data_IF_651768080663
#
_entry.id   IF_651768080663
#
_cell.length_a   1.000
_cell.length_b   1.000
_cell.length_c   1.000
_cell.angle_alpha   90.00
_cell.angle_beta   90.00
_cell.angle_gamma   90.00
#
_symmetry.space_group_name_H-M   'P 1'
#
loop_
_entity.id
_entity.type
_entity.pdbx_description
1 polymer ?
#
# COMPACT_ATOMS: atom_id res chain seq x y z
N UNK A 1 3.47 24.97 18.37
CA UNK A 1 3.45 24.51 17.04
C UNK A 1 4.92 24.63 16.44
N UNK A 2 5.11 23.32 16.90
CA UNK A 2 6.72 22.86 15.78
C UNK A 2 6.13 22.69 14.44
N UNK A 3 6.21 23.30 13.76
CA UNK A 3 6.23 23.50 12.14
C UNK A 3 7.52 22.67 11.57
N UNK A 4 7.37 21.05 11.29
CA UNK A 4 8.26 20.28 10.85
C UNK A 4 8.50 21.01 9.29
N UNK A 5 9.56 21.85 8.91
CA UNK A 5 10.55 22.15 8.07
C UNK A 5 11.08 21.12 6.95
N UNK A 6 10.71 20.98 5.91
CA UNK A 6 11.83 20.13 4.87
C UNK A 6 13.41 20.88 4.92
N UNK A 7 13.95 20.12 5.64
CA UNK A 7 15.38 20.81 4.95
C UNK A 7 15.58 20.91 3.70
N UNK A 8 16.69 21.13 3.14
CA UNK A 8 17.02 20.99 1.89
C UNK A 8 18.35 19.80 1.86
N UNK A 9 17.59 18.60 1.07
CA UNK A 9 18.74 17.84 1.13
C UNK A 9 20.32 18.21 0.69
N UNK A 10 21.09 18.03 1.31
CA UNK A 10 22.72 18.30 0.88
C UNK A 10 23.19 17.12 0.99
N UNK A 11 22.92 16.25 0.87
CA UNK A 11 23.82 14.45 0.35
C UNK A 11 24.11 14.44 -1.04
N UNK A 12 25.76 14.83 -1.16
CA UNK A 12 26.27 14.28 -2.26
C UNK A 12 25.85 13.26 -2.78
N UNK A 13 25.43 13.42 -4.19
CA UNK A 13 25.06 12.26 -5.29
C UNK A 13 26.05 11.62 -5.41
N UNK A 14 26.27 10.78 -4.66
CA UNK A 14 27.85 9.47 -4.69
C UNK A 14 27.16 8.22 -5.12
N UNK A 15 26.74 8.26 -6.69
CA UNK A 15 26.81 6.47 -7.27
C UNK A 15 25.20 5.96 -7.68
N UNK A 16 25.07 6.26 -8.80
CA UNK A 16 24.41 6.52 -10.28
C UNK A 16 23.10 6.41 -10.66
N UNK A 17 22.84 7.68 -11.33
CA UNK A 17 21.87 7.32 -11.89
C UNK A 17 21.23 6.61 -13.19
N UNK A 18 22.04 5.09 -12.92
CA UNK A 18 21.86 3.93 -13.83
C UNK A 18 22.86 3.56 -14.67
N UNK A 19 23.15 2.40 -14.97
CA UNK A 19 23.61 1.73 -15.77
C UNK A 19 23.29 2.42 -17.26
N UNK A 20 23.95 3.04 -18.13
CA UNK A 20 23.65 2.71 -20.00
C UNK A 20 22.93 1.64 -20.04
N UNK A 21 23.70 0.55 -19.72
CA UNK A 21 22.84 -0.59 -20.55
C UNK A 21 21.35 -0.70 -19.82
N UNK A 22 21.55 -0.73 -18.31
CA UNK A 22 19.75 -0.91 -17.51
C UNK A 22 18.97 0.02 -17.84
N UNK A 23 19.72 1.31 -18.00
CA UNK A 23 18.40 2.38 -18.35
C UNK A 23 17.19 2.45 -19.21
N UNK A 24 17.45 2.21 -20.78
CA UNK A 24 16.68 1.96 -21.42
C UNK A 24 15.17 0.62 -20.89
N UNK A 25 15.68 -0.44 -20.14
CA UNK A 25 14.88 -1.53 -19.60
C UNK A 25 14.10 -1.12 -18.66
N UNK A 26 14.68 0.29 -17.77
CA UNK A 26 13.93 0.89 -16.44
C UNK A 26 13.10 1.55 -17.29
N UNK A 27 13.54 2.50 -17.83
CA UNK A 27 12.53 3.69 -18.44
C UNK A 27 11.38 2.99 -19.66
N UNK A 28 11.40 2.03 -20.00
CA UNK A 28 10.43 0.99 -20.90
C UNK A 28 9.58 0.43 -19.31
N UNK A 29 9.83 -0.01 -18.28
CA UNK A 29 8.85 -0.44 -16.94
C UNK A 29 8.08 0.83 -16.53
N UNK A 30 8.74 1.88 -16.38
CA UNK A 30 8.41 3.13 -15.82
C UNK A 30 7.26 3.68 -16.96
N UNK A 31 7.49 3.88 -17.89
CA UNK A 31 6.93 4.41 -19.09
C UNK A 31 5.27 3.37 -18.91
N UNK A 32 4.68 2.91 -18.17
CA UNK A 32 3.94 1.58 -18.18
C UNK A 32 2.67 2.58 -17.23
N UNK A 33 2.97 3.60 -16.35
CA UNK A 33 2.36 5.20 -15.85
C UNK A 33 1.62 5.72 -17.23
N UNK A 34 1.72 5.71 -18.18
CA UNK A 34 1.21 6.09 -19.52
C UNK A 34 0.47 5.40 -20.23
N UNK A 35 0.76 4.03 -19.56
CA UNK A 35 -0.41 3.02 -20.56
C UNK A 35 -2.19 3.39 -20.15
N UNK A 36 -2.93 3.06 -20.96
CA UNK A 36 -4.22 3.18 -21.23
C UNK A 36 -5.08 3.17 -19.46
N UNK A 37 -4.19 2.45 -18.86
CA UNK A 37 -4.73 1.89 -17.66
C UNK A 37 -4.79 2.62 -16.46
N UNK A 38 -4.06 4.25 -16.57
CA UNK A 38 -3.58 5.21 -15.45
C UNK A 38 -4.61 6.23 -16.18
N UNK A 39 -4.98 6.39 -17.89
CA UNK A 39 -5.64 7.21 -18.04
C UNK A 39 -6.58 8.54 -17.70
N UNK A 40 -7.08 7.66 -17.11
CA UNK A 40 -8.21 8.12 -16.30
C UNK A 40 -8.10 9.77 -15.26
N UNK A 41 -6.68 9.24 -14.51
CA UNK A 41 -6.00 9.60 -14.10
C UNK A 41 -5.02 11.60 -14.07
N UNK A 42 -4.87 10.43 -15.60
CA UNK A 42 -3.61 11.39 -16.24
C UNK A 42 -3.75 13.52 -16.22
N UNK A 43 -5.13 13.54 -16.63
CA UNK A 43 -5.00 14.77 -16.42
C UNK A 43 -5.14 15.98 -14.96
N UNK A 44 -5.13 14.64 -14.19
CA UNK A 44 -5.13 15.30 -12.93
C UNK A 44 -3.71 14.97 -11.71
N UNK A 45 -3.40 13.57 -12.22
CA UNK A 45 -2.04 13.46 -12.03
C UNK A 45 -0.86 13.41 -13.04
N UNK A 46 -0.01 14.16 -12.92
CA UNK A 46 0.84 13.63 -14.29
C UNK A 46 1.74 12.61 -13.98
N UNK A 47 2.07 11.70 -15.37
CA UNK A 47 2.81 10.67 -15.13
C UNK A 47 3.68 11.06 -14.89
N UNK A 48 4.41 12.25 -15.61
CA UNK A 48 5.87 12.61 -15.84
C UNK A 48 6.90 12.16 -14.75
N UNK A 49 6.28 13.13 -13.88
CA UNK A 49 6.63 13.24 -11.96
C UNK A 49 6.87 11.84 -11.73
N UNK A 50 6.22 10.66 -11.39
CA UNK A 50 6.35 9.73 -10.91
C UNK A 50 7.25 8.88 -11.94
N UNK A 51 6.68 8.88 -13.24
CA UNK A 51 8.29 8.52 -14.12
C UNK A 51 9.80 8.62 -13.37
N UNK A 52 9.37 9.76 -13.68
CA UNK A 52 11.16 10.18 -13.31
C UNK A 52 11.43 9.53 -11.50
N UNK A 53 10.36 9.58 -10.60
CA UNK A 53 10.88 9.03 -9.47
C UNK A 53 11.16 7.33 -9.84
N UNK A 54 9.92 6.68 -10.81
CA UNK A 54 10.57 5.36 -10.86
C UNK A 54 11.89 5.38 -11.45
N UNK A 55 12.04 5.89 -12.39
CA UNK A 55 13.65 5.68 -12.94
C UNK A 55 14.83 5.87 -11.92
N UNK A 56 14.66 7.00 -10.90
CA UNK A 56 15.66 6.83 -9.85
C UNK A 56 15.67 6.17 -9.09
N UNK A 57 14.43 5.30 -8.22
CA UNK A 57 14.93 4.61 -7.42
C UNK A 57 15.32 3.33 -8.09
N UNK A 58 14.23 2.93 -9.29
CA UNK A 58 14.50 1.76 -9.99
C UNK A 58 16.06 1.45 -9.96
N UNK A 59 16.65 2.45 -10.71
CA UNK A 59 18.05 2.75 -10.83
C UNK A 59 18.80 2.19 -9.29
N UNK A 60 18.54 2.87 -8.30
CA UNK A 60 19.12 3.01 -7.10
C UNK A 60 18.86 1.64 -6.54
N UNK A 61 18.40 1.25 -6.93
CA UNK A 61 17.55 -0.75 -6.77
C UNK A 61 18.29 -1.54 -7.66
N UNK A 62 18.66 -1.49 -8.86
CA UNK A 62 19.45 -2.34 -9.60
C UNK A 62 18.55 -2.75 -10.43
N UNK A 63 17.05 -2.15 -11.04
CA UNK A 63 15.81 -2.72 -11.67
C UNK A 63 15.04 -3.37 -10.86
N UNK A 64 15.24 -3.54 -9.11
CA UNK A 64 14.26 -4.15 -8.78
C UNK A 64 12.69 -3.69 -9.16
N UNK A 65 11.65 -4.87 -9.42
CA UNK A 65 10.56 -4.61 -9.66
C UNK A 65 9.28 -4.32 -8.43
N UNK A 66 9.71 -4.22 -7.40
CA UNK A 66 9.51 -3.74 -5.77
C UNK A 66 9.30 -2.10 -6.07
N UNK A 67 10.33 -1.51 -6.46
CA UNK A 67 10.72 -0.32 -6.32
C UNK A 67 9.70 0.08 -7.40
N UNK A 68 9.21 -0.44 -8.90
CA UNK A 68 8.39 0.09 -9.34
C UNK A 68 7.23 -0.22 -8.97
N UNK A 69 6.72 -1.03 -8.62
CA UNK A 69 5.18 -1.58 -7.51
C UNK A 69 5.02 -0.61 -6.75
N UNK A 70 5.95 0.14 -5.83
CA UNK A 70 5.60 1.38 -4.88
C UNK A 70 5.79 2.84 -5.25
N UNK A 71 5.84 2.94 -6.59
CA UNK A 71 5.81 4.12 -7.46
C UNK A 71 4.37 3.69 -7.87
N UNK A 72 4.04 2.81 -8.62
CA UNK A 72 2.79 2.43 -9.01
C UNK A 72 1.85 2.62 -8.46
N UNK A 73 1.99 2.12 -7.10
CA UNK A 73 1.36 2.26 -5.70
C UNK A 73 0.71 3.75 -5.60
N UNK A 74 2.20 4.65 -5.07
CA UNK A 74 1.92 5.76 -5.17
C UNK A 74 1.06 6.73 -6.14
N UNK A 75 1.33 6.40 -6.94
CA UNK A 75 0.38 6.74 -8.38
C UNK A 75 -0.65 6.88 -8.00
N UNK A 76 -1.17 5.42 -7.80
CA UNK A 76 -2.86 4.99 -7.50
C UNK A 76 -3.37 5.58 -6.56
N UNK A 77 -2.48 5.90 -4.99
CA UNK A 77 -3.26 5.96 -4.17
C UNK A 77 -3.41 8.13 -4.31
N UNK A 78 -2.69 8.56 -4.84
CA UNK A 78 -2.62 9.79 -5.71
C UNK A 78 -3.79 9.93 -6.50
N UNK A 79 -3.98 9.27 -7.59
CA UNK A 79 -5.39 8.95 -8.15
C UNK A 79 -6.32 8.42 -7.28
N UNK A 80 -6.62 7.69 -5.81
CA UNK A 80 -7.34 7.74 -5.65
C UNK A 80 -7.75 8.91 -4.79
N UNK A 81 -7.01 9.83 -3.94
CA UNK A 81 -7.36 11.55 -3.39
C UNK A 81 -7.59 12.28 -4.48
N UNK A 82 -8.09 11.40 -5.67
CA UNK A 82 -8.82 12.50 -6.35
C UNK A 82 -10.03 12.23 -7.04
N UNK A 83 -10.40 11.41 -6.03
CA UNK A 83 -11.47 10.00 -6.47
C UNK A 83 -11.74 9.07 -7.74
N UNK A 84 -10.44 9.08 -7.84
CA UNK A 84 -10.09 7.64 -9.48
C UNK A 84 -9.38 6.91 -9.21
N UNK A 85 -10.45 5.65 -8.79
CA UNK A 85 -9.87 4.27 -8.59
C UNK A 85 -9.52 3.31 -9.63
N UNK A 86 -8.15 2.65 -9.48
CA UNK A 86 -7.86 2.24 -10.67
C UNK A 86 -7.20 0.48 -10.14
N UNK A 87 -7.71 0.06 -10.81
CA UNK A 87 -7.47 -1.72 -10.44
C UNK A 87 -5.96 -2.08 -10.90
N UNK A 88 -4.91 -2.08 -10.86
CA UNK A 88 -3.61 -2.23 -11.24
C UNK A 88 -2.66 -3.32 -11.28
N UNK A 89 -3.04 -3.78 -9.94
CA UNK A 89 -2.91 -5.12 -10.29
C UNK A 89 -2.93 -6.05 -10.63
N UNK A 90 -2.10 -7.25 -10.79
CA UNK A 90 -2.60 -8.44 -11.39
C UNK A 90 -1.55 -9.88 -10.85
N UNK A 91 -2.00 -10.80 -11.57
CA UNK A 91 -0.93 -11.97 -11.03
C UNK A 91 0.75 -12.07 -11.69
N UNK A 92 0.60 -11.49 -13.11
CA UNK A 92 2.24 -11.03 -13.66
C UNK A 92 2.36 -9.70 -13.05
N UNK A 93 1.93 -8.56 -12.63
CA UNK A 93 2.24 -6.98 -12.69
C UNK A 93 1.87 -6.88 -11.28
N UNK A 94 2.87 -6.77 -10.28
CA UNK A 94 2.75 -6.32 -8.89
C UNK A 94 1.45 -7.28 -8.29
N UNK A 95 2.25 -8.20 -8.28
CA UNK A 95 0.93 -9.03 -7.27
C UNK A 95 0.92 -8.89 -5.70
N UNK A 96 -0.38 -8.52 -5.42
CA UNK A 96 -0.44 -8.40 -3.49
C UNK A 96 -0.63 -9.80 -3.09
N UNK A 97 -0.23 -10.40 -2.62
CA UNK A 97 -0.38 -12.39 -1.98
C UNK A 97 -0.84 -11.57 -0.50
N UNK A 98 -2.53 -12.18 -0.44
CA UNK A 98 -2.28 -11.83 0.96
C UNK A 98 -2.51 -13.20 2.02
N UNK A 99 -2.35 -13.09 3.22
CA UNK A 99 -2.07 -13.78 4.11
C UNK A 99 -3.50 -15.02 3.91
N UNK A 100 -3.51 -16.30 4.87
CA UNK A 100 -4.27 -17.23 4.82
C UNK A 100 -5.67 -16.33 5.60
N UNK A 101 -6.96 -17.13 5.00
CA UNK A 101 -8.46 -16.28 5.66
C UNK A 101 -8.45 -14.74 5.56
N UNK A 102 -7.50 -14.04 4.24
CA UNK A 102 -7.68 -13.51 3.70
C UNK A 102 -8.18 -13.13 2.72
N UNK A 103 -8.21 -11.64 2.14
CA UNK A 103 -8.57 -11.24 0.21
C UNK A 103 -8.45 -9.95 0.10
N UNK A 104 -7.59 -9.66 -1.89
CA UNK A 104 -7.22 -8.63 -2.12
C UNK A 104 -8.46 -7.84 -2.06
N UNK A 105 -8.60 -6.53 -1.53
CA UNK A 105 -9.56 -5.89 -2.00
C UNK A 105 -9.05 -4.26 -2.51
N UNK A 106 -9.75 -3.59 -3.04
CA UNK A 106 -9.29 -2.41 -3.12
C UNK A 106 -9.28 -1.13 -2.08
N UNK A 107 -9.96 -1.66 -1.51
CA UNK A 107 -10.84 -0.80 -0.06
C UNK A 107 -10.69 -1.46 0.89
N UNK A 108 -9.92 -1.91 1.26
CA UNK A 108 -9.25 -2.13 3.13
C UNK A 108 -9.75 -0.73 3.84
N UNK A 109 -10.91 -1.21 5.00
CA UNK A 109 -11.10 -0.39 5.99
C UNK A 109 -10.23 0.15 6.98
N UNK A 110 -9.83 1.60 7.06
CA UNK A 110 -8.48 1.94 7.93
C UNK A 110 -8.64 1.56 8.91
N UNK A 111 -9.76 0.64 9.65
CA UNK A 111 -10.07 0.78 11.33
C UNK A 111 -10.85 -1.22 10.78
N UNK A 112 -9.77 -2.53 10.76
CA UNK A 112 -10.18 -3.59 10.25
C UNK A 112 -10.85 -4.00 12.10
N UNK A 113 -11.66 -4.61 11.85
CA UNK A 113 -11.45 -5.75 12.98
C UNK A 113 -10.77 -6.75 13.80
N UNK A 114 -10.72 -6.52 14.91
CA UNK A 114 -9.78 -7.50 15.51
C UNK A 114 -10.18 -8.12 17.01
N UNK A 115 -9.45 -8.43 17.25
CA UNK A 115 -9.98 -9.44 18.70
C UNK A 115 -10.06 -8.78 20.05
N UNK A 116 -9.15 -7.51 19.60
CA UNK A 116 -9.69 -6.08 20.96
C UNK A 116 -10.90 -5.88 20.60
N UNK A 117 -11.09 -5.04 19.15
CA UNK A 117 -12.63 -4.66 19.00
C UNK A 117 -13.29 -5.28 17.86
N UNK A 118 -14.12 -5.95 18.02
CA UNK A 118 -14.64 -6.61 16.57
C UNK A 118 -15.56 -5.54 16.02
N UNK A 119 -16.05 -4.72 16.07
CA UNK A 119 -16.78 -3.35 15.80
C UNK A 119 -16.00 -2.37 15.18
N UNK A 120 -15.15 -2.38 15.24
CA UNK A 120 -14.04 -1.30 15.01
C UNK A 120 -14.50 -1.14 13.14
N UNK A 121 -14.40 -2.26 12.43
CA UNK A 121 -14.63 -1.66 11.01
C UNK A 121 -16.17 -1.30 10.81
N UNK A 122 -17.43 -1.44 11.32
CA UNK A 122 -19.00 -0.67 11.42
C UNK A 122 -18.74 0.65 11.96
N UNK A 123 -17.84 0.74 12.93
CA UNK A 123 -17.65 2.18 13.54
C UNK A 123 -17.21 2.92 12.70
N UNK A 124 -16.02 2.62 11.54
CA UNK A 124 -15.39 3.56 11.03
C UNK A 124 -16.10 3.30 9.63
N UNK A 125 -16.74 2.84 8.73
CA UNK A 125 -18.14 2.89 7.91
C UNK A 125 -18.14 4.70 7.63
N UNK A 126 -17.75 5.35 8.59
CA UNK A 126 -18.69 6.73 8.68
C UNK A 126 -17.23 7.35 7.78
N UNK A 127 -16.45 6.84 7.62
CA UNK A 127 -14.91 7.54 7.40
C UNK A 127 -14.85 6.78 5.77
N UNK A 128 -15.33 7.60 4.24
CA UNK A 128 -15.08 7.18 3.07
C UNK A 128 -13.59 6.94 2.99
N UNK A 129 -12.54 7.06 3.46
CA UNK A 129 -11.01 6.57 3.09
C UNK A 129 -10.96 5.27 3.56
N UNK A 130 -10.28 4.58 2.88
CA UNK A 130 -9.85 3.00 2.28
C UNK A 130 -8.54 3.28 1.18
N UNK A 131 -7.94 2.00 1.66
CA UNK A 131 -6.42 1.91 0.74
C UNK A 131 -6.33 0.10 0.48
N UNK A 132 -5.95 0.17 -0.65
CA UNK A 132 -5.68 -0.75 -1.45
C UNK A 132 -5.05 -1.66 0.05
N UNK A 133 -5.82 -3.12 -0.29
CA UNK A 133 -4.54 -3.90 0.87
C UNK A 133 -5.39 -5.24 0.65
N UNK A 134 -5.27 -6.35 2.36
CA UNK A 134 -5.59 -7.36 2.10
C UNK A 134 -6.52 -7.67 3.66
N UNK A 135 -8.21 -8.32 3.54
CA UNK A 135 -9.07 -7.78 4.67
C UNK A 135 -9.47 -9.03 4.43
N UNK A 136 -9.45 -9.59 6.02
CA UNK A 136 -9.75 -10.43 6.72
C UNK A 136 -11.16 -11.19 6.03
N UNK A 137 -11.35 -12.75 5.94
CA UNK A 137 -12.55 -13.41 5.74
C UNK A 137 -13.38 -13.16 6.80
N UNK A 138 -14.76 -13.30 6.26
CA UNK A 138 -15.78 -12.95 6.75
C UNK A 138 -15.17 -14.36 8.01
N UNK A 139 -16.36 -14.08 9.41
CA UNK A 139 -15.66 -14.80 10.61
C UNK A 139 -14.20 -14.78 11.13
N UNK A 140 -13.43 -13.93 10.49
CA UNK A 140 -11.86 -14.39 10.73
C UNK A 140 -11.87 -12.53 11.43
N UNK A 141 -11.10 -12.33 12.45
CA UNK A 141 -10.43 -10.97 12.73
C UNK A 141 -9.09 -11.12 13.10
N UNK A 142 -8.52 -9.46 12.99
CA UNK A 142 -6.98 -8.97 12.67
C UNK A 142 -6.63 -9.19 14.35
N UNK A 143 -5.66 -10.24 14.67
CA UNK A 143 -4.80 -10.49 16.02
C UNK A 143 -3.35 -10.16 15.24
N UNK A 144 -2.38 -9.70 15.75
CA UNK A 144 -1.07 -9.75 15.49
C UNK A 144 -0.29 -9.99 14.10
N UNK A 145 -0.87 -8.95 13.14
CA UNK A 145 -0.77 -9.07 12.19
C UNK A 145 -1.50 -10.47 11.32
N UNK A 146 -2.13 -11.43 11.77
CA UNK A 146 -2.79 -12.52 11.25
C UNK A 146 -4.28 -12.46 11.37
N UNK A 147 -4.79 -12.90 9.94
CA UNK A 147 -6.18 -13.15 10.42
C UNK A 147 -6.50 -14.65 10.69
N UNK A 148 -7.35 -14.49 12.52
CA UNK A 148 -7.67 -15.79 12.86
C UNK A 148 -9.40 -15.80 13.12
N UNK A 149 -9.69 -17.02 13.37
CA UNK A 149 -11.40 -17.39 13.87
C UNK A 149 -11.78 -16.51 14.95
N UNK A 150 -12.54 -15.88 14.88
CA UNK A 150 -13.14 -15.00 15.81
C UNK A 150 -13.00 -15.98 17.47
N UNK A 151 -13.64 -17.62 17.19
CA UNK A 151 -13.52 -18.23 18.33
C UNK A 151 -11.98 -18.24 18.84
N UNK A 152 -10.86 -17.94 18.58
CA UNK A 152 -9.34 -18.02 18.34
C UNK A 152 -8.74 -16.66 19.26
N UNK A 153 -10.17 -15.73 19.29
CA UNK A 153 -9.91 -14.54 20.28
C UNK A 153 -9.65 -15.02 21.62
N UNK A 154 -8.97 -14.13 22.67
CA UNK A 154 -8.53 -14.29 23.89
C UNK A 154 -9.85 -13.78 24.68
N UNK A 155 -9.67 -13.21 26.03
CA UNK A 155 -10.49 -12.99 27.26
C UNK A 155 -10.19 -11.32 27.57
N UNK A 156 -11.14 -11.29 27.87
CA UNK A 156 -10.91 -9.85 28.77
C UNK A 156 -11.12 -9.51 30.47
N UNK A 157 -10.45 -8.83 31.22
CA UNK A 157 -10.41 -8.77 32.49
C UNK A 157 -11.94 -8.42 32.87
N UNK A 158 -11.84 -7.86 34.17
CA UNK A 158 -13.10 -7.05 34.44
C UNK A 158 -12.89 -5.30 34.31
N UNK A 159 -11.58 -5.02 34.13
CA UNK A 159 -11.17 -3.67 33.74
C UNK A 159 -11.27 -3.87 32.39
N UNK A 160 -11.55 -4.18 31.20
CA UNK A 160 -11.87 -4.45 30.21
C UNK A 160 -10.72 -4.18 29.41
N UNK A 161 -9.06 -4.86 30.16
CA UNK A 161 -8.14 -5.53 29.48
C UNK A 161 -8.02 -6.21 28.49
N UNK A 162 -7.51 -6.33 27.37
CA UNK A 162 -7.52 -7.70 26.33
C UNK A 162 -6.36 -8.59 26.59
N UNK A 163 -6.66 -10.26 26.97
CA UNK A 163 -5.57 -10.58 26.94
C UNK A 163 -5.48 -12.13 25.74
N UNK A 164 -4.88 -11.62 24.60
CA UNK A 164 -4.55 -12.94 23.48
C UNK A 164 -4.41 -14.42 23.85
N UNK A 165 -4.45 -15.08 22.75
CA UNK A 165 -4.48 -16.86 23.75
C UNK A 165 -2.99 -17.65 23.77
N UNK A 166 -2.42 -16.67 23.49
CA UNK A 166 -0.99 -16.71 23.33
C UNK A 166 -0.54 -15.91 24.68
N UNK A 167 -1.28 -15.81 25.21
CA UNK A 167 -0.37 -15.26 26.54
C UNK A 167 -0.67 -15.62 27.52
N UNK A 168 -1.25 -16.96 27.94
CA UNK A 168 -1.40 -17.79 28.78
C UNK A 168 -1.31 -19.30 28.76
#
# INVERSE_FOLDING_TARGET
VLSCSCLPDLREDDAPPCTAENKPVIESQCNVLKSDKFKACHNLVKPEDFIQICIHDMCQYDGMKSALCDIVQFYVDTCRNHGIIIKWRNSTFCPLPCPSHSYYTDCVSTCPSTCNDIFASSLCEKTEECTEGCECADNYVLSNGKCVPLSNCGCRDDDNNYYSVSSL
#
